data_IF_910958320048
#
_entry.id   IF_910958320048
#
_cell.length_a   1.000
_cell.length_b   1.000
_cell.length_c   1.000
_cell.angle_alpha   90.00
_cell.angle_beta   90.00
_cell.angle_gamma   90.00
#
_symmetry.space_group_name_H-M   'P 1'
#
loop_
_entity.id
_entity.type
_entity.pdbx_description
1 polymer ?
#
# COMPACT_ATOMS: atom_id res chain seq x y z
N UNK A 1 14.96 -42.61 -31.53
CA UNK A 1 15.71 -40.92 -30.91
C UNK A 1 15.32 -41.20 -29.48
N UNK A 2 16.15 -41.95 -28.75
CA UNK A 2 15.78 -42.52 -27.11
C UNK A 2 15.13 -41.37 -26.11
N UNK A 3 14.32 -41.53 -25.65
CA UNK A 3 14.26 -40.33 -24.00
C UNK A 3 14.56 -41.51 -22.97
N UNK A 4 15.47 -40.48 -22.43
CA UNK A 4 16.12 -41.01 -20.77
C UNK A 4 14.93 -41.22 -19.87
N UNK A 5 14.35 -41.81 -19.32
CA UNK A 5 13.62 -42.16 -17.81
C UNK A 5 14.58 -41.32 -16.72
N UNK A 6 14.18 -41.40 -15.92
CA UNK A 6 14.57 -40.05 -14.70
C UNK A 6 14.93 -41.55 -13.20
N UNK A 7 15.76 -40.92 -12.65
CA UNK A 7 16.13 -41.60 -11.49
C UNK A 7 14.97 -41.23 -10.18
N UNK A 8 14.75 -42.27 -9.71
CA UNK A 8 13.72 -42.93 -7.89
C UNK A 8 14.58 -41.74 -7.11
N UNK A 9 13.16 -41.67 -6.12
CA UNK A 9 13.30 -41.39 -4.85
C UNK A 9 14.24 -42.14 -4.04
N UNK A 10 14.87 -41.81 -3.04
CA UNK A 10 13.56 -42.04 -1.67
C UNK A 10 13.74 -41.20 -1.18
N UNK A 11 12.43 -41.53 0.07
CA UNK A 11 11.88 -41.16 1.83
C UNK A 11 12.85 -40.91 2.77
N UNK A 12 12.76 -39.67 3.09
CA UNK A 12 13.85 -39.77 4.73
C UNK A 12 12.50 -39.39 5.78
N UNK A 13 12.47 -39.98 6.41
CA UNK A 13 11.30 -40.14 7.57
C UNK A 13 12.16 -39.84 9.12
N UNK A 14 12.38 -38.33 9.73
CA UNK A 14 12.68 -38.44 10.92
C UNK A 14 11.67 -37.81 11.82
N UNK A 15 10.99 -38.68 12.26
CA UNK A 15 10.17 -38.22 13.99
C UNK A 15 11.70 -37.91 14.66
N UNK A 16 11.76 -37.19 15.89
CA UNK A 16 12.50 -37.03 16.95
C UNK A 16 11.15 -37.01 17.93
N UNK A 17 10.81 -37.74 18.67
CA UNK A 17 10.33 -37.61 19.80
C UNK A 17 10.23 -37.11 21.02
N UNK A 18 9.44 -36.19 21.78
CA UNK A 18 8.25 -35.83 23.02
C UNK A 18 9.65 -36.57 23.80
N UNK A 19 10.40 -35.52 24.59
CA UNK A 19 10.58 -36.17 26.31
C UNK A 19 10.44 -34.85 27.19
N UNK A 20 9.03 -34.56 27.75
CA UNK A 20 8.61 -34.03 28.91
C UNK A 20 9.46 -35.07 30.12
N UNK A 21 9.63 -34.21 31.16
CA UNK A 21 10.96 -34.76 32.19
C UNK A 21 10.69 -33.33 32.82
N UNK A 22 9.94 -33.35 33.76
CA UNK A 22 9.79 -31.93 34.81
C UNK A 22 10.90 -32.19 35.79
N UNK A 23 11.17 -31.46 36.79
CA UNK A 23 11.46 -31.24 38.03
C UNK A 23 11.52 -29.93 38.81
N UNK A 24 10.14 -29.73 39.51
CA UNK A 24 10.05 -29.06 41.07
C UNK A 24 11.14 -28.95 41.43
N UNK A 25 11.80 -27.92 41.92
CA UNK A 25 12.48 -27.85 43.15
C UNK A 25 12.58 -26.64 43.39
N UNK A 26 11.92 -25.75 44.06
CA UNK A 26 11.95 -24.68 45.19
C UNK A 26 13.34 -24.35 45.86
N UNK A 27 14.12 -22.98 45.50
CA UNK A 27 14.90 -22.26 46.69
C UNK A 27 14.71 -20.98 46.35
N UNK A 28 14.40 -20.10 47.24
CA UNK A 28 14.89 -18.48 47.37
C UNK A 28 16.27 -18.47 47.64
N UNK A 29 16.91 -17.74 46.64
CA UNK A 29 18.01 -16.89 46.85
C UNK A 29 18.12 -15.28 46.43
N UNK A 30 17.30 -14.64 47.82
CA UNK A 30 17.45 -13.29 47.79
C UNK A 30 18.93 -12.78 47.69
N UNK A 31 19.13 -12.02 46.94
CA UNK A 31 20.95 -11.31 46.74
C UNK A 31 21.39 -10.69 45.46
N UNK A 32 21.46 -9.73 45.06
CA UNK A 32 22.29 -8.68 44.13
C UNK A 32 22.44 -9.44 43.40
N UNK A 33 21.63 -8.78 41.80
CA UNK A 33 22.34 -8.59 40.91
C UNK A 33 21.04 -7.76 39.60
N UNK A 34 20.93 -6.41 40.43
CA UNK A 34 20.04 -5.83 39.08
C UNK A 34 21.01 -4.86 39.33
N UNK A 35 21.57 -4.50 38.38
CA UNK A 35 22.83 -4.02 38.12
C UNK A 35 22.94 -3.66 36.39
N UNK A 36 22.13 -4.09 35.66
CA UNK A 36 22.55 -4.11 34.09
C UNK A 36 20.95 -4.00 33.85
N UNK A 37 20.10 -3.35 33.64
CA UNK A 37 19.21 -2.95 33.10
C UNK A 37 18.39 -2.15 33.49
N UNK A 38 19.29 -0.67 33.91
CA UNK A 38 18.43 0.58 33.93
C UNK A 38 19.70 1.51 32.50
N UNK A 39 19.40 0.91 31.18
CA UNK A 39 20.03 1.93 30.23
C UNK A 39 18.90 3.10 30.51
N UNK A 40 18.87 4.01 30.47
CA UNK A 40 18.02 5.52 30.64
C UNK A 40 16.79 5.30 29.24
N UNK A 41 15.74 5.11 29.43
CA UNK A 41 15.02 5.36 28.32
C UNK A 41 15.57 6.83 27.23
N UNK A 42 16.38 6.29 26.20
CA UNK A 42 16.47 7.24 24.95
C UNK A 42 15.48 8.62 25.55
N UNK A 43 15.98 9.73 25.48
CA UNK A 43 14.89 11.13 25.49
C UNK A 43 13.95 11.16 25.32
N UNK A 44 12.77 12.06 25.39
CA UNK A 44 11.66 12.41 25.27
C UNK A 44 11.65 12.58 23.68
N UNK A 45 11.24 12.32 22.69
CA UNK A 45 10.73 12.90 21.53
C UNK A 45 10.25 14.15 21.94
N UNK A 46 11.27 15.44 21.23
CA UNK A 46 11.15 16.84 21.39
C UNK A 46 9.20 16.94 21.53
N UNK A 47 9.17 17.45 22.62
CA UNK A 47 7.90 17.31 22.47
C UNK A 47 7.57 18.62 22.02
N UNK A 48 7.14 18.39 20.94
CA UNK A 48 6.45 19.45 19.84
C UNK A 48 5.65 20.25 20.48
N UNK A 49 5.57 21.88 20.44
CA UNK A 49 4.93 22.57 21.07
C UNK A 49 3.05 22.09 20.29
N UNK A 50 2.76 22.02 21.44
CA UNK A 50 1.10 22.52 21.34
C UNK A 50 0.27 23.00 20.53
N UNK A 51 1.23 24.68 20.44
CA UNK A 51 0.77 25.31 19.44
C UNK A 51 0.57 24.92 17.86
N UNK A 52 1.74 24.25 17.60
CA UNK A 52 2.19 23.72 16.30
C UNK A 52 1.11 22.61 15.67
N UNK A 53 0.50 21.72 16.37
CA UNK A 53 -0.24 21.11 16.16
C UNK A 53 -1.62 21.54 16.16
N UNK A 54 -2.37 22.46 17.07
CA UNK A 54 -3.30 23.46 16.76
C UNK A 54 -2.79 24.28 15.38
N UNK A 55 -2.14 24.70 15.11
CA UNK A 55 -2.40 25.54 13.52
C UNK A 55 -2.51 24.18 12.54
N UNK A 56 -1.30 23.23 12.28
CA UNK A 56 -1.86 22.04 11.67
C UNK A 56 -3.41 21.72 11.85
N UNK A 57 -4.06 21.17 12.67
CA UNK A 57 -5.68 20.87 12.77
C UNK A 57 -5.80 21.82 12.11
N UNK A 58 -6.05 23.32 12.54
CA UNK A 58 -6.84 24.27 11.65
C UNK A 58 -6.56 23.94 10.32
N UNK A 59 -5.28 24.19 9.76
CA UNK A 59 -4.84 24.08 8.58
C UNK A 59 -5.85 22.58 7.21
N UNK A 60 -5.77 21.77 8.50
CA UNK A 60 -6.26 20.83 7.85
C UNK A 60 -7.58 20.70 7.84
N UNK A 61 -8.55 21.04 8.72
CA UNK A 61 -9.74 21.62 8.78
C UNK A 61 -10.70 22.41 7.83
N UNK A 62 -9.59 23.43 7.44
CA UNK A 62 -10.29 24.41 6.79
C UNK A 62 -9.56 23.62 5.12
N UNK A 63 -8.42 22.98 4.77
CA UNK A 63 -8.43 22.13 3.86
C UNK A 63 -9.87 21.67 3.63
N UNK A 64 -9.89 20.43 4.32
CA UNK A 64 -11.17 19.26 4.62
C UNK A 64 -12.37 20.25 3.98
N UNK A 65 -12.66 21.26 4.68
CA UNK A 65 -13.51 21.73 3.86
C UNK A 65 -13.81 22.46 2.46
N UNK A 66 -12.37 22.78 2.12
CA UNK A 66 -12.23 23.57 1.12
C UNK A 66 -13.02 22.29 -0.35
N UNK A 67 -12.34 21.12 -0.13
CA UNK A 67 -12.77 19.61 -0.69
C UNK A 67 -13.70 19.77 -1.42
N UNK A 68 -14.22 19.57 -2.93
CA UNK A 68 -14.81 19.40 -3.69
C UNK A 68 -15.58 18.37 -3.62
N UNK A 69 -16.83 18.23 -3.91
CA UNK A 69 -17.98 17.24 -4.39
C UNK A 69 -17.07 16.20 -4.81
N UNK A 70 -15.82 15.98 -5.61
CA UNK A 70 -15.35 14.82 -6.42
C UNK A 70 -13.97 14.56 -5.54
N UNK A 71 -13.72 15.50 -4.45
CA UNK A 71 -12.10 14.92 -3.69
C UNK A 71 -12.41 13.94 -3.33
N UNK A 72 -11.02 13.26 -3.42
CA UNK A 72 -11.35 11.64 -2.95
C UNK A 72 -11.78 11.27 -1.17
N UNK A 73 -12.40 10.87 -0.64
CA UNK A 73 -12.88 10.60 0.77
C UNK A 73 -11.92 10.93 1.66
N UNK A 74 -10.49 10.79 1.44
CA UNK A 74 -9.40 11.41 2.10
C UNK A 74 -9.09 12.81 2.40
N UNK A 75 -9.75 13.56 0.81
CA UNK A 75 -9.35 14.63 1.36
C UNK A 75 -10.22 15.62 1.99
N UNK A 76 -11.26 14.94 2.19
CA UNK A 76 -13.08 15.45 3.47
C UNK A 76 -12.30 14.92 4.60
N UNK A 77 -11.20 14.43 5.10
CA UNK A 77 -10.73 13.78 6.58
C UNK A 77 -9.91 14.38 6.93
N UNK A 78 -10.24 15.41 7.82
CA UNK A 78 -9.13 16.20 8.52
C UNK A 78 -8.37 15.35 9.35
N UNK A 79 -8.56 14.66 10.33
CA UNK A 79 -7.51 13.65 10.81
C UNK A 79 -6.75 12.86 9.98
N UNK A 80 -6.93 12.66 8.80
CA UNK A 80 -6.24 11.78 7.87
C UNK A 80 -5.05 12.96 7.13
N UNK A 81 -5.69 14.44 7.16
CA UNK A 81 -4.72 15.37 6.89
C UNK A 81 -3.49 15.29 8.15
N UNK A 82 -4.12 15.46 9.17
CA UNK A 82 -3.14 15.55 10.85
C UNK A 82 -2.07 14.61 10.66
N UNK A 83 -2.81 13.38 10.68
CA UNK A 83 -1.85 12.04 10.95
C UNK A 83 -1.10 11.93 9.31
N UNK A 84 -1.18 12.42 7.81
CA UNK A 84 -0.28 12.72 7.02
C UNK A 84 0.86 13.81 7.02
N UNK A 85 0.55 14.62 7.83
CA UNK A 85 2.04 15.84 8.22
C UNK A 85 2.30 15.16 9.34
N UNK A 86 1.68 14.37 10.75
CA UNK A 86 2.70 13.81 11.29
C UNK A 86 3.62 12.54 11.04
N UNK A 87 3.27 11.94 9.65
CA UNK A 87 4.12 11.10 9.19
C UNK A 87 4.95 11.75 8.70
N UNK A 88 5.05 12.26 8.04
CA UNK A 88 6.30 13.36 7.40
C UNK A 88 6.70 14.40 8.36
N UNK A 89 6.80 14.50 9.42
CA UNK A 89 7.69 15.30 10.78
C UNK A 89 8.44 13.83 11.34
N UNK A 90 7.46 12.71 11.31
CA UNK A 90 8.37 11.63 11.82
C UNK A 90 9.37 11.10 11.15
N UNK A 91 9.23 11.32 10.04
CA UNK A 91 10.09 10.31 9.12
C UNK A 91 11.40 11.03 9.22
N UNK A 92 11.56 12.47 9.89
CA UNK A 92 12.96 12.72 9.77
C UNK A 92 12.89 13.75 11.02
N UNK A 93 13.93 14.13 11.94
CA UNK A 93 13.73 15.08 12.78
C UNK A 93 14.70 16.24 12.32
N UNK A 94 15.34 16.27 11.06
CA UNK A 94 15.73 16.96 9.93
C UNK A 94 14.84 17.40 9.36
N UNK A 95 12.86 17.40 8.72
CA UNK A 95 12.56 17.51 8.10
C UNK A 95 11.84 18.95 8.38
N UNK A 96 12.04 19.74 8.13
CA UNK A 96 11.33 21.05 8.44
C UNK A 96 9.88 20.99 7.42
N UNK A 97 8.91 21.50 8.19
CA UNK A 97 7.35 21.43 7.14
C UNK A 97 7.75 21.99 5.99
N UNK A 98 7.02 21.15 4.79
CA UNK A 98 7.44 21.78 3.37
C UNK A 98 6.82 23.15 3.32
N UNK A 99 6.68 23.99 2.45
CA UNK A 99 6.75 25.15 1.90
C UNK A 99 5.17 25.56 1.80
N UNK A 100 4.72 24.39 1.52
CA UNK A 100 2.85 23.86 1.04
C UNK A 100 2.46 23.84 2.58
N UNK A 101 2.91 22.78 3.48
CA UNK A 101 2.33 22.76 4.81
C UNK A 101 2.89 24.05 5.95
N UNK A 102 3.99 25.05 5.63
CA UNK A 102 3.91 26.18 6.20
C UNK A 102 3.01 27.65 5.65
N UNK A 103 2.36 27.56 4.14
CA UNK A 103 1.86 27.95 3.53
C UNK A 103 0.25 28.09 4.26
N UNK A 104 -0.34 26.41 4.11
CA UNK A 104 -1.57 26.40 4.63
C UNK A 104 -2.02 26.26 6.14
N UNK A 105 -0.79 26.78 7.19
CA UNK A 105 -1.11 27.14 8.46
C UNK A 105 -1.18 28.50 8.08
N UNK A 106 -1.09 29.33 7.59
CA UNK A 106 -0.91 30.87 7.40
C UNK A 106 -2.40 31.23 6.31
N UNK A 107 -3.06 29.61 5.68
CA UNK A 107 -4.34 30.15 5.28
C UNK A 107 -5.31 30.35 5.69
N UNK A 108 -6.67 31.24 5.76
CA UNK A 108 -7.64 31.68 6.00
C UNK A 108 -8.82 31.20 5.24
N UNK A 109 -8.98 31.00 4.11
CA UNK A 109 -9.75 30.74 3.10
C UNK A 109 -9.38 29.61 2.41
N UNK A 110 -10.45 28.82 1.33
CA UNK A 110 -10.43 28.06 0.36
C UNK A 110 -9.66 28.69 -0.67
N UNK A 111 -9.22 29.81 -1.21
CA UNK A 111 -8.58 30.58 -1.78
C UNK A 111 -7.31 30.22 -1.66
N UNK A 112 -6.91 30.56 -0.43
CA UNK A 112 -5.28 30.57 -0.23
C UNK A 112 -4.98 29.01 0.44
N UNK A 113 -5.77 28.27 0.75
CA UNK A 113 -5.79 26.85 0.22
C UNK A 113 -5.19 26.38 -0.68
N UNK A 114 -5.65 26.74 -1.47
CA UNK A 114 -6.05 26.46 -3.12
C UNK A 114 -4.35 26.87 -3.72
N UNK A 115 -4.24 27.94 -3.07
CA UNK A 115 -2.75 28.68 -3.81
C UNK A 115 -1.78 28.16 -2.98
N UNK A 116 -1.67 27.81 -1.05
CA UNK A 116 -0.63 26.60 -1.30
C UNK A 116 -0.74 24.76 -1.78
N UNK A 117 -1.36 24.84 -2.50
CA UNK A 117 -1.34 23.28 -2.82
C UNK A 117 -1.06 23.20 -3.95
N UNK A 118 -0.61 24.27 -5.08
CA UNK A 118 0.08 24.65 -6.09
C UNK A 118 1.26 25.20 -6.04
N UNK A 119 1.94 25.74 -4.41
CA UNK A 119 3.17 26.70 -4.11
C UNK A 119 4.02 25.33 -4.20
N UNK A 120 5.20 25.59 -5.16
CA UNK A 120 6.30 24.49 -5.20
C UNK A 120 7.55 25.34 -4.57
N UNK A 121 8.60 24.68 -4.28
CA UNK A 121 9.86 25.90 -3.56
C UNK A 121 10.07 27.13 -4.51
N UNK A 122 10.34 28.07 -3.46
CA UNK A 122 10.31 29.51 -4.38
C UNK A 122 11.38 29.14 -4.99
N UNK A 123 12.67 28.91 -4.21
CA UNK A 123 13.86 28.56 -5.46
C UNK A 123 13.93 27.90 -6.62
N UNK A 124 13.53 26.82 -6.39
CA UNK A 124 12.69 25.16 -7.52
C UNK A 124 11.85 26.50 -8.61
N UNK A 125 10.42 27.01 -8.27
CA UNK A 125 10.36 27.31 -8.96
C UNK A 125 10.80 28.54 -9.53
N UNK A 126 11.00 29.25 -9.06
CA UNK A 126 12.28 30.75 -9.50
C UNK A 126 13.23 30.04 -10.63
N UNK A 127 13.90 28.92 -10.25
CA UNK A 127 14.93 28.07 -11.29
C UNK A 127 14.15 27.76 -12.64
N UNK A 128 13.24 27.06 -12.24
CA UNK A 128 12.40 25.69 -13.40
C UNK A 128 11.85 27.14 -14.72
N UNK A 129 11.26 28.24 -13.66
CA UNK A 129 10.67 29.33 -14.64
C UNK A 129 11.71 29.90 -16.05
N UNK A 130 13.05 29.73 -15.05
CA UNK A 130 14.43 30.46 -15.80
C UNK A 130 14.84 29.19 -16.52
N UNK A 131 15.00 28.12 -16.77
CA UNK A 131 14.80 26.92 -17.44
C UNK A 131 13.74 26.21 -17.82
N UNK A 132 13.37 26.52 -19.19
CA UNK A 132 11.89 26.32 -19.79
C UNK A 132 12.48 24.97 -20.32
N UNK A 133 11.75 24.03 -20.01
CA UNK A 133 12.03 22.48 -20.86
C UNK A 133 12.78 21.77 -19.97
N UNK A 134 13.93 22.04 -19.20
CA UNK A 134 14.89 21.37 -17.79
C UNK A 134 13.43 20.22 -17.18
N UNK A 135 13.83 19.17 -17.20
CA UNK A 135 13.03 18.41 -15.92
C UNK A 135 13.66 17.96 -14.54
N UNK A 136 15.46 18.03 -14.27
CA UNK A 136 15.73 18.09 -13.23
C UNK A 136 16.86 18.79 -13.57
N UNK A 137 17.56 19.69 -12.62
CA UNK A 137 18.56 19.77 -12.31
C UNK A 137 19.48 20.21 -10.88
N UNK A 138 20.59 20.49 -10.85
CA UNK A 138 21.51 20.42 -9.69
C UNK A 138 22.08 21.56 -9.55
N UNK A 139 21.39 22.27 -8.48
CA UNK A 139 21.73 23.55 -7.87
C UNK A 139 22.81 23.49 -6.70
N UNK A 140 24.10 23.36 -6.63
CA UNK A 140 25.11 22.93 -5.81
C UNK A 140 25.01 21.25 -5.49
N UNK A 141 24.27 21.61 -3.70
CA UNK A 141 24.16 20.18 -3.26
C UNK A 141 22.21 19.59 -3.26
N UNK A 142 21.53 20.58 -4.19
CA UNK A 142 20.07 20.59 -4.03
C UNK A 142 19.56 20.46 -5.52
N UNK A 143 19.54 18.92 -5.41
CA UNK A 143 18.17 18.53 -6.58
C UNK A 143 17.16 19.64 -6.80
N UNK A 144 17.42 19.88 -7.84
CA UNK A 144 15.69 20.59 -8.80
C UNK A 144 14.82 19.71 -9.10
N UNK A 145 13.14 19.15 -9.14
CA UNK A 145 12.58 19.22 -10.07
C UNK A 145 11.58 19.68 -10.47
N UNK A 146 11.41 19.98 -11.63
CA UNK A 146 10.79 20.82 -12.40
C UNK A 146 9.03 20.53 -12.53
N UNK A 147 8.90 19.33 -12.56
CA UNK A 147 7.86 18.89 -12.73
C UNK A 147 7.13 19.30 -14.32
N UNK A 148 5.90 18.81 -14.55
CA UNK A 148 5.16 19.55 -15.89
C UNK A 148 4.59 20.85 -15.77
N UNK A 149 4.79 21.77 -14.55
CA UNK A 149 4.62 23.06 -14.23
C UNK A 149 5.50 23.66 -13.10
N UNK A 150 6.27 24.22 -13.57
CA UNK A 150 7.15 25.00 -13.02
C UNK A 150 6.51 25.61 -11.76
N UNK A 151 5.39 25.89 -11.62
CA UNK A 151 4.47 26.12 -10.24
C UNK A 151 4.85 25.03 -9.07
N UNK A 152 4.83 23.89 -9.63
CA UNK A 152 4.84 22.73 -8.53
C UNK A 152 5.94 22.20 -8.37
N UNK A 153 7.35 22.73 -8.69
CA UNK A 153 8.52 22.40 -8.88
C UNK A 153 8.97 22.35 -7.45
N UNK A 154 9.58 21.32 -7.34
CA UNK A 154 10.15 20.83 -5.90
C UNK A 154 12.07 20.98 -5.73
N UNK A 155 12.45 20.73 -4.63
CA UNK A 155 13.56 21.12 -3.98
C UNK A 155 14.31 20.03 -3.17
N UNK A 156 14.78 19.08 -3.43
CA UNK A 156 15.84 18.17 -2.24
C UNK A 156 16.69 18.81 -2.19
N UNK A 157 17.35 18.76 -0.80
CA UNK A 157 18.41 18.76 -0.14
C UNK A 157 19.17 17.37 0.56
N UNK A 158 20.13 17.15 -1.22
CA UNK A 158 20.83 16.07 -1.25
C UNK A 158 21.34 15.68 0.34
N UNK A 159 22.25 16.53 0.78
CA UNK A 159 22.89 16.69 2.29
C UNK A 159 22.33 15.87 3.30
N UNK A 160 20.88 16.09 3.14
CA UNK A 160 19.78 15.14 4.27
C UNK A 160 19.95 13.84 4.19
N UNK A 161 20.45 13.58 2.77
CA UNK A 161 20.51 11.96 2.59
C UNK A 161 21.82 11.81 2.31
N UNK A 162 22.70 12.55 2.98
CA UNK A 162 24.19 11.73 3.57
C UNK A 162 25.05 12.08 1.98
N UNK A 163 24.27 13.07 0.96
CA UNK A 163 24.84 12.78 -0.12
C UNK A 163 25.30 14.41 -0.62
N UNK A 164 25.39 14.22 -2.19
CA UNK A 164 25.50 14.90 -3.35
C UNK A 164 24.73 15.39 -4.53
N UNK A 165 24.31 16.63 -4.72
CA UNK A 165 23.41 16.40 -6.13
C UNK A 165 24.42 16.04 -7.39
N UNK A 166 24.50 15.36 -8.09
CA UNK A 166 25.21 14.97 -9.29
C UNK A 166 24.25 14.22 -10.68
N UNK A 167 25.03 14.72 -11.54
CA UNK A 167 24.65 14.31 -13.04
C UNK A 167 24.74 12.66 -13.42
N UNK A 168 23.94 11.50 -13.49
CA UNK A 168 24.17 10.22 -13.70
C UNK A 168 23.63 10.06 -14.67
N UNK A 169 25.05 9.17 -15.03
CA UNK A 169 24.47 8.67 -17.04
C UNK A 169 24.38 7.45 -16.44
N UNK A 170 23.17 7.07 -17.14
CA UNK A 170 22.40 5.62 -17.23
C UNK A 170 23.06 4.62 -18.23
N UNK A 171 23.20 3.36 -18.44
CA UNK A 171 23.55 2.61 -19.04
C UNK A 171 22.88 2.55 -21.03
N UNK A 172 21.61 3.34 -20.81
CA UNK A 172 20.93 3.97 -22.03
C UNK A 172 21.45 5.03 -22.90
N UNK A 173 22.23 5.87 -22.35
CA UNK A 173 22.93 7.32 -22.50
C UNK A 173 22.60 8.45 -21.94
N UNK A 174 21.28 8.35 -21.42
CA UNK A 174 20.58 8.97 -20.70
C UNK A 174 21.10 9.73 -19.54
N UNK A 175 21.08 10.98 -19.06
CA UNK A 175 21.90 11.83 -18.15
C UNK A 175 20.39 12.21 -17.06
N UNK A 176 20.72 12.01 -16.14
CA UNK A 176 19.43 12.56 -14.98
C UNK A 176 20.59 12.79 -13.94
N UNK A 177 19.85 14.36 -13.33
CA UNK A 177 20.14 14.86 -12.16
C UNK A 177 19.90 14.15 -10.77
N UNK A 178 20.19 13.26 -9.91
CA UNK A 178 20.15 13.09 -8.63
C UNK A 178 20.72 13.51 -7.48
N UNK A 179 20.39 12.94 -6.16
CA UNK A 179 21.33 12.90 -4.88
C UNK A 179 21.18 11.46 -4.95
N UNK A 180 23.45 11.72 -5.13
CA UNK A 180 23.99 10.06 -5.34
C UNK A 180 24.72 10.66 -3.30
N UNK A 181 24.21 9.19 -2.76
CA UNK A 181 24.79 8.98 -1.76
C UNK A 181 25.44 7.85 -1.61
N UNK A 182 26.71 7.88 -0.89
CA UNK A 182 27.69 6.97 -0.60
C UNK A 182 27.05 6.19 0.85
N UNK A 183 26.55 6.96 1.83
CA UNK A 183 26.14 6.30 3.16
C UNK A 183 24.55 6.11 3.25
N UNK A 184 24.12 5.95 2.05
CA UNK A 184 22.45 5.42 1.96
C UNK A 184 22.67 4.79 0.61
N UNK A 185 23.99 4.48 0.18
CA UNK A 185 24.26 3.60 -1.17
C UNK A 185 25.16 3.22 -1.75
N UNK A 186 26.03 2.52 -0.43
CA UNK A 186 27.40 2.21 -0.87
C UNK A 186 27.56 1.30 -1.96
N UNK A 187 28.53 1.20 -2.47
CA UNK A 187 28.79 0.05 -3.47
C UNK A 187 28.13 -1.23 -3.14
N UNK A 188 27.19 -1.92 -4.06
CA UNK A 188 26.49 -3.37 -3.67
C UNK A 188 25.64 -3.14 -2.72
N UNK A 189 24.81 -1.91 -2.30
CA UNK A 189 23.42 -1.25 -1.93
C UNK A 189 22.51 -2.60 -2.52
N UNK A 190 21.90 -2.80 -2.01
CA UNK A 190 20.24 -3.21 -2.35
C UNK A 190 19.32 -2.31 -2.82
N UNK A 191 19.09 -2.32 -4.33
CA UNK A 191 18.08 -1.18 -5.10
C UNK A 191 17.18 -0.67 -4.18
N UNK A 192 16.51 -1.15 -3.22
CA UNK A 192 15.13 -1.07 -2.77
C UNK A 192 15.28 -1.73 -1.22
N UNK A 193 15.28 -1.14 -0.03
CA UNK A 193 15.69 -1.62 1.42
C UNK A 193 14.79 -0.49 2.06
N UNK A 194 14.60 -1.50 3.56
CA UNK A 194 13.53 -0.46 4.24
C UNK A 194 14.30 -0.13 5.51
N UNK A 195 14.37 1.34 5.67
CA UNK A 195 15.00 2.31 6.62
C UNK A 195 13.86 2.42 7.87
N UNK A 196 13.69 1.73 8.79
CA UNK A 196 13.06 1.11 9.64
C UNK A 196 11.05 0.74 9.32
N UNK A 197 10.37 0.85 10.07
CA UNK A 197 9.34 0.64 9.35
C UNK A 197 8.29 2.26 8.36
N UNK A 198 9.63 3.44 8.37
CA UNK A 198 8.14 4.50 7.97
C UNK A 198 8.81 5.07 6.63
N UNK A 199 9.79 4.24 6.02
CA UNK A 199 10.06 4.84 4.91
C UNK A 199 11.35 3.45 3.73
N UNK A 200 10.48 3.44 2.81
CA UNK A 200 12.14 2.82 1.91
C UNK A 200 13.44 3.84 0.87
N UNK A 201 14.34 3.47 0.96
CA UNK A 201 15.77 3.91 0.97
C UNK A 201 15.23 3.15 -0.84
N UNK A 202 15.47 3.74 -1.90
CA UNK A 202 15.82 3.22 -3.12
C UNK A 202 17.29 3.86 -3.51
N UNK A 203 17.95 2.74 -4.25
CA UNK A 203 19.22 2.88 -4.52
C UNK A 203 20.02 2.14 -5.97
N UNK A 204 19.03 3.47 -6.92
CA UNK A 204 19.62 3.00 -8.51
C UNK A 204 20.42 4.14 -8.80
N UNK A 205 21.54 3.00 -9.62
CA UNK A 205 22.80 3.82 -9.98
C UNK A 205 23.67 4.70 -9.07
N UNK A 206 23.09 4.00 -7.49
CA UNK A 206 24.01 5.36 -6.55
C UNK A 206 22.93 6.67 -6.28
N UNK A 207 21.73 6.71 -7.23
CA UNK A 207 21.28 7.69 -6.83
C UNK A 207 20.24 7.14 -5.59
N UNK A 208 20.49 8.29 -4.23
CA UNK A 208 19.44 7.89 -3.54
C UNK A 208 18.50 8.71 -3.30
N UNK A 209 16.91 7.73 -3.13
CA UNK A 209 16.32 8.44 -2.65
C UNK A 209 15.28 7.53 -1.76
N UNK A 210 14.80 8.53 -0.92
CA UNK A 210 14.00 8.73 0.75
C UNK A 210 13.06 8.59 0.83
N UNK A 211 11.85 7.08 0.16
CA UNK A 211 10.15 7.59 -0.03
C UNK A 211 9.56 7.20 1.63
N UNK A 212 9.33 8.37 2.17
CA UNK A 212 8.76 8.14 3.10
C UNK A 212 7.20 7.01 3.18
N UNK A 213 6.71 6.11 3.81
CA UNK A 213 5.49 5.46 3.94
C UNK A 213 4.40 6.33 4.63
N UNK A 214 3.51 6.33 3.56
CA UNK A 214 1.98 7.07 4.02
C UNK A 214 1.72 6.23 5.46
N UNK A 215 0.74 7.37 5.84
CA UNK A 215 -0.04 6.65 7.06
C UNK A 215 -0.83 5.41 6.65
N UNK A 216 -0.91 5.00 8.17
CA UNK A 216 -1.62 2.97 7.28
C UNK A 216 -0.54 2.70 6.35
N UNK A 217 0.71 2.82 6.19
CA UNK A 217 1.68 1.52 5.71
C UNK A 217 2.50 1.64 6.34
N UNK A 218 3.24 0.37 6.12
CA UNK A 218 4.98 0.33 6.89
C UNK A 218 5.66 -0.40 5.68
N UNK A 219 6.98 -0.47 5.43
CA UNK A 219 7.79 -0.76 4.84
C UNK A 219 7.80 -2.09 4.98
N UNK A 220 8.00 -2.70 3.69
CA UNK A 220 8.20 -4.24 4.26
C UNK A 220 9.17 -5.16 3.07
N UNK A 221 10.40 -5.45 3.65
CA UNK A 221 11.26 -6.04 2.49
C UNK A 221 10.85 -7.54 2.37
N UNK A 222 11.09 -7.90 1.27
CA UNK A 222 10.15 -8.99 0.67
C UNK A 222 11.64 -9.34 -0.86
N UNK A 223 11.54 -10.82 -0.71
CA UNK A 223 12.46 -11.69 -1.96
C UNK A 223 11.16 -12.16 -2.70
N UNK A 224 11.65 -10.88 -3.76
CA UNK A 224 10.69 -11.17 -4.98
C UNK A 224 10.86 -13.00 -5.68
N UNK A 225 10.01 -13.17 -6.85
CA UNK A 225 10.57 -14.55 -7.26
C UNK A 225 11.89 -14.60 -8.45
N UNK A 226 12.30 -13.62 -8.13
CA UNK A 226 13.78 -13.75 -8.95
C UNK A 226 14.72 -14.21 -8.06
N UNK A 227 14.64 -13.80 -6.95
CA UNK A 227 15.27 -14.03 -5.88
C UNK A 227 15.94 -12.67 -5.00
N UNK A 228 15.94 -11.38 -6.12
CA UNK A 228 15.76 -10.46 -5.56
C UNK A 228 15.07 -9.33 -4.45
N UNK A 229 15.73 -9.08 -3.79
CA UNK A 229 14.89 -8.22 -2.38
C UNK A 229 14.55 -6.81 -2.69
N UNK A 230 13.39 -6.46 -2.21
CA UNK A 230 12.66 -5.44 -2.51
C UNK A 230 12.00 -4.60 -1.61
N UNK A 231 11.89 -3.63 -1.38
CA UNK A 231 11.31 -2.97 0.05
C UNK A 231 10.12 -2.04 -0.45
N UNK A 232 9.07 -2.18 -0.31
CA UNK A 232 7.84 -1.40 -0.32
C UNK A 232 7.38 -1.08 0.55
N UNK A 233 6.31 -0.04 0.54
CA UNK A 233 5.27 0.47 1.91
C UNK A 233 3.83 -0.13 1.35
N UNK A 234 3.54 -0.83 2.43
CA UNK A 234 2.34 -1.87 2.38
C UNK A 234 1.35 -1.63 3.22
N UNK A 235 0.16 -1.24 3.40
CA UNK A 235 -0.87 -1.38 4.11
C UNK A 235 -0.89 -2.88 5.10
N UNK A 236 -1.53 -2.72 5.89
CA UNK A 236 -1.19 -3.44 6.95
C UNK A 236 -2.81 -4.30 6.82
N UNK A 237 -2.07 -5.51 6.64
CA UNK A 237 -3.23 -6.65 6.16
C UNK A 237 -3.77 -6.35 4.19
N UNK A 238 -2.93 -5.44 3.58
CA UNK A 238 -3.15 -5.53 2.37
C UNK A 238 -3.61 -7.07 1.49
N UNK A 239 -4.10 -7.47 0.61
CA UNK A 239 -4.03 -8.72 -0.03
C UNK A 239 -3.08 -8.72 -0.72
N UNK A 240 -2.17 -10.24 -0.63
CA UNK A 240 -0.84 -9.98 -1.31
C UNK A 240 -1.24 -10.65 -2.67
N UNK A 241 -0.66 -11.01 -3.74
CA UNK A 241 -0.37 -11.61 -5.09
C UNK A 241 0.71 -12.33 -5.06
N UNK A 242 0.68 -13.55 -4.34
CA UNK A 242 1.83 -14.61 -5.03
C UNK A 242 2.31 -14.81 -6.19
N UNK A 243 1.10 -14.79 -7.08
CA UNK A 243 1.55 -15.41 -8.45
C UNK A 243 -0.22 -14.09 -9.32
N UNK A 244 0.67 -13.93 -10.72
CA UNK A 244 -0.68 -13.55 -11.79
C UNK A 244 -1.63 -14.61 -11.95
N UNK A 245 -3.27 -14.37 -11.84
CA UNK A 245 -4.52 -15.33 -11.59
C UNK A 245 -4.46 -16.35 -10.67
N UNK A 246 -3.47 -15.61 -9.23
CA UNK A 246 -3.44 -16.51 -7.86
C UNK A 246 -5.13 -15.63 -7.54
N UNK A 247 -5.79 -16.65 -6.81
CA UNK A 247 -7.05 -16.49 -6.10
C UNK A 247 -7.08 -16.82 -4.69
N UNK A 248 -7.55 -16.20 -4.23
CA UNK A 248 -7.87 -16.70 -2.20
C UNK A 248 -8.59 -16.24 -1.59
N UNK A 249 -9.11 -16.90 -0.42
CA UNK A 249 -9.89 -16.34 0.50
C UNK A 249 -9.56 -15.72 1.65
N UNK A 250 -10.13 -14.26 1.95
CA UNK A 250 -9.93 -13.96 3.18
C UNK A 250 -10.99 -13.29 4.14
N UNK A 251 -11.46 -14.56 4.96
CA UNK A 251 -12.89 -14.63 5.12
C UNK A 251 -13.38 -14.84 4.39
N UNK A 252 -14.66 -13.76 4.25
CA UNK A 252 -15.45 -13.65 3.52
C UNK A 252 -15.62 -12.82 1.96
N UNK A 253 -14.35 -12.53 1.87
CA UNK A 253 -13.44 -11.71 1.05
C UNK A 253 -13.17 -12.86 -0.30
N UNK A 254 -12.78 -12.29 -1.22
CA UNK A 254 -12.16 -13.00 -2.42
C UNK A 254 -11.04 -12.17 -3.04
N UNK A 255 -9.95 -12.59 -2.88
CA UNK A 255 -8.92 -11.64 -3.45
C UNK A 255 -8.34 -12.44 -5.14
N UNK A 256 -8.42 -11.41 -5.79
CA UNK A 256 -7.69 -11.78 -7.14
C UNK A 256 -7.12 -11.12 -7.71
N UNK A 257 -5.76 -11.80 -8.31
CA UNK A 257 -4.86 -10.93 -8.53
C UNK A 257 -4.76 -10.85 -10.28
N UNK A 258 -5.07 -9.81 -10.83
CA UNK A 258 -5.34 -9.43 -11.80
C UNK A 258 -4.06 -8.40 -12.17
N UNK A 259 -3.33 -9.18 -13.25
CA UNK A 259 -2.19 -8.39 -14.10
C UNK A 259 -0.64 -9.10 -14.41
N UNK A 260 0.19 -9.24 -15.72
CA UNK A 260 1.21 -9.90 -15.91
C UNK A 260 2.36 -9.92 -14.68
N UNK A 261 3.17 -10.87 -14.45
CA UNK A 261 4.56 -10.96 -13.74
C UNK A 261 4.78 -9.04 -13.62
N UNK A 262 5.06 -8.61 -12.67
CA UNK A 262 6.22 -7.46 -12.49
C UNK A 262 6.52 -6.41 -13.16
N UNK A 263 5.73 -5.56 -13.47
CA UNK A 263 6.01 -4.22 -13.29
C UNK A 263 5.16 -2.75 -13.33
N UNK A 264 3.70 -3.29 -13.44
CA UNK A 264 2.93 -2.15 -13.06
C UNK A 264 1.40 -2.71 -12.35
N UNK A 265 1.34 -2.57 -11.21
CA UNK A 265 0.64 -2.68 -10.31
C UNK A 265 -0.36 -3.86 -10.76
N UNK A 266 0.42 -5.08 -10.12
CA UNK A 266 -0.71 -5.99 -10.13
C UNK A 266 -1.85 -5.47 -9.69
N UNK A 267 -3.04 -5.84 -10.33
CA UNK A 267 -4.35 -5.33 -9.78
C UNK A 267 -5.07 -5.82 -8.74
N UNK A 268 -4.87 -5.82 -7.50
CA UNK A 268 -5.83 -6.30 -6.64
C UNK A 268 -6.83 -6.35 -6.61
N UNK A 269 -8.02 -7.15 -6.66
CA UNK A 269 -9.28 -7.15 -6.84
C UNK A 269 -9.80 -7.34 -5.58
N UNK A 270 -10.78 -7.20 -4.99
CA UNK A 270 -11.34 -7.69 -3.74
C UNK A 270 -12.49 -7.60 -3.80
N UNK A 271 -13.59 -8.83 -3.56
CA UNK A 271 -15.25 -8.49 -3.96
C UNK A 271 -15.17 -9.26 -2.37
N UNK A 272 -15.97 -8.23 -1.74
CA UNK A 272 -16.82 -8.69 -0.39
C UNK A 272 -17.68 -10.13 -0.76
N UNK A 273 -17.64 -10.86 -0.28
CA UNK A 273 -18.78 -11.86 -1.05
C UNK A 273 -19.65 -12.05 0.00
N UNK A 274 -19.61 -11.75 1.72
CA UNK A 274 -20.56 -11.15 2.72
C UNK A 274 -21.55 -10.27 2.46
N UNK A 275 -21.18 -9.21 1.99
CA UNK A 275 -21.94 -8.39 1.25
C UNK A 275 -22.84 -8.63 0.17
N UNK A 276 -22.72 -9.60 -0.50
CA UNK A 276 -23.53 -10.49 -1.43
C UNK A 276 -24.57 -11.65 -0.91
N UNK A 277 -24.25 -11.39 0.47
CA UNK A 277 -24.61 -12.90 1.02
C UNK A 277 -24.41 -14.74 0.56
N UNK A 278 -22.83 -13.95 0.08
CA UNK A 278 -22.14 -15.14 -0.60
C UNK A 278 -20.41 -15.51 0.57
N UNK A 279 -20.07 -16.65 0.67
CA UNK A 279 -18.77 -17.41 1.26
C UNK A 279 -17.85 -17.35 0.44
N UNK A 280 -16.73 -16.61 0.97
CA UNK A 280 -15.37 -17.34 -0.30
C UNK A 280 -15.35 -18.48 0.68
N UNK A 281 -15.09 -19.17 -0.13
CA UNK A 281 -14.55 -20.70 -0.78
C UNK A 281 -13.55 -21.46 -1.48
N UNK A 282 -13.09 -22.14 -1.40
CA UNK A 282 -11.90 -22.65 -2.69
C UNK A 282 -10.48 -22.56 -1.80
N UNK A 283 -9.54 -22.60 -3.16
CA UNK A 283 -8.04 -22.77 -3.13
C UNK A 283 -7.62 -21.81 -4.38
N UNK A 284 -6.61 -21.01 -4.45
CA UNK A 284 -5.66 -21.06 -5.54
C UNK A 284 -6.53 -20.54 -6.65
N UNK A 285 -6.69 -20.83 -7.95
CA UNK A 285 -7.43 -20.75 -9.53
C UNK A 285 -8.34 -21.17 -8.76
N UNK A 286 -9.34 -22.26 -7.84
CA UNK A 286 -10.82 -21.86 -7.69
C UNK A 286 -11.57 -21.08 -6.95
N UNK A 287 -10.30 -20.10 -6.08
CA UNK A 287 -11.23 -19.41 -4.64
C UNK A 287 -12.27 -18.77 -5.41
N UNK A 288 -13.44 -18.23 -5.00
CA UNK A 288 -15.00 -17.85 -5.47
C UNK A 288 -15.65 -17.23 -4.07
N UNK A 289 -16.85 -16.78 -4.71
CA UNK A 289 -18.25 -16.57 -3.76
C UNK A 289 -18.95 -17.65 -4.30
N UNK A 290 -19.34 -18.36 -3.32
CA UNK A 290 -20.10 -19.86 -3.31
C UNK A 290 -21.15 -19.33 -1.93
N UNK A 291 -22.10 -19.99 -2.45
CA UNK A 291 -23.44 -19.96 -1.07
C UNK A 291 -23.21 -21.38 -0.43
N UNK A 292 -23.00 -20.94 0.69
CA UNK A 292 -22.95 -21.95 2.37
C UNK A 292 -24.14 -22.91 1.71
N UNK A 293 -23.74 -24.26 1.97
CA UNK A 293 -25.13 -24.87 1.98
C UNK A 293 -24.61 -26.25 1.19
N UNK A 294 -25.55 -27.02 1.84
CA UNK A 294 -26.03 -28.01 0.66
C UNK A 294 -27.02 -27.50 -0.44
N UNK A 295 -27.25 -27.77 -1.44
CA UNK A 295 -27.27 -27.50 -2.98
C UNK A 295 -29.06 -27.54 -2.52
N UNK A 296 -30.06 -26.45 -2.37
CA UNK A 296 -31.34 -26.54 -2.42
C UNK A 296 -31.44 -27.14 -3.73
N UNK A 297 -31.39 -26.85 -4.83
CA UNK A 297 -31.42 -27.63 -6.20
C UNK A 297 -30.18 -27.92 -7.01
N UNK A 298 -30.50 -28.58 -7.99
CA UNK A 298 -29.32 -29.64 -9.07
C UNK A 298 -29.18 -28.29 -9.66
N UNK A 299 -27.84 -28.36 -10.21
CA UNK A 299 -27.91 -27.49 -11.17
C UNK A 299 -28.23 -27.46 -12.64
N UNK A 300 -28.79 -28.81 -13.11
CA UNK A 300 -29.61 -28.85 -14.03
C UNK A 300 -30.63 -28.95 -13.94
N UNK A 301 -31.48 -28.37 -12.91
CA UNK A 301 -33.02 -28.28 -12.33
C UNK A 301 -33.47 -27.31 -13.31
N UNK A 302 -33.98 -27.77 -14.37
CA UNK A 302 -35.06 -27.12 -15.47
C UNK A 302 -35.52 -25.61 -14.21
N UNK A 303 -35.55 -24.59 -15.29
CA UNK A 303 -36.62 -23.23 -14.56
C UNK A 303 -37.98 -23.59 -14.72
N UNK A 304 -38.82 -23.81 -13.39
CA UNK A 304 -40.46 -24.16 -13.57
C UNK A 304 -41.14 -22.76 -13.42
N UNK A 305 -42.31 -22.71 -13.65
CA UNK A 305 -43.40 -21.52 -13.15
C UNK A 305 -44.46 -22.31 -12.21
N UNK A 306 -44.33 -22.05 -11.03
CA UNK A 306 -44.86 -21.81 -10.24
C UNK A 306 -46.32 -20.91 -9.22
N UNK A 307 -47.15 -20.88 -10.32
CA UNK A 307 -48.10 -19.91 -10.26
C UNK A 307 -47.89 -18.69 -11.28
N UNK A 308 -47.44 -17.06 -10.15
CA UNK A 308 -47.31 -15.86 -10.68
C UNK A 308 -45.58 -16.20 -10.31
N UNK A 309 -44.76 -17.52 -9.87
CA UNK A 309 -43.27 -16.84 -9.81
C UNK A 309 -42.45 -17.74 -10.88
N UNK A 310 -41.61 -17.07 -11.42
CA UNK A 310 -40.60 -18.34 -11.74
C UNK A 310 -39.40 -18.86 -10.95
N UNK A 311 -39.43 -20.16 -11.24
CA UNK A 311 -38.94 -20.57 -10.12
C UNK A 311 -37.47 -21.10 -10.82
N UNK A 312 -35.89 -20.89 -10.50
CA UNK A 312 -34.64 -21.59 -10.89
C UNK A 312 -33.82 -21.71 -10.16
N UNK A 313 -32.64 -22.76 -10.48
CA UNK A 313 -31.43 -23.26 -9.95
C UNK A 313 -30.52 -21.86 -10.20
N UNK A 314 -29.91 -21.43 -9.87
CA UNK A 314 -28.45 -20.53 -9.56
C UNK A 314 -27.44 -20.57 -8.29
N UNK A 315 -26.66 -21.33 -8.49
CA UNK A 315 -25.15 -21.32 -7.51
C UNK A 315 -25.98 -22.12 -6.39
N UNK A 316 -26.64 -23.46 -6.90
CA UNK A 316 -27.10 -24.16 -6.13
C UNK A 316 -28.12 -23.76 -4.98
N UNK A 317 -28.79 -22.77 -5.45
CA UNK A 317 -29.95 -22.01 -4.99
C UNK A 317 -31.28 -22.24 -5.30
N UNK A 318 -32.53 -21.95 -5.12
CA UNK A 318 -33.48 -21.58 -5.80
C UNK A 318 -33.96 -20.57 -5.61
N UNK A 319 -33.91 -19.72 -6.57
CA UNK A 319 -34.30 -18.20 -6.93
C UNK A 319 -35.88 -18.05 -7.54
N UNK A 320 -36.74 -17.60 -6.90
CA UNK A 320 -38.18 -17.26 -6.79
C UNK A 320 -37.81 -15.66 -7.58
N UNK A 321 -38.46 -15.84 -8.54
CA UNK A 321 -38.53 -14.86 -9.56
C UNK A 321 -40.16 -14.02 -9.38
N UNK A 322 -40.70 -13.12 -8.75
CA UNK A 322 -42.20 -12.96 -9.19
C UNK A 322 -42.09 -12.17 -10.22
N UNK A 323 -43.12 -13.09 -11.47
CA UNK A 323 -43.62 -12.71 -12.58
C UNK A 323 -45.45 -11.62 -12.70
N UNK A 324 -45.29 -10.10 -12.98
CA UNK A 324 -46.21 -9.54 -12.74
C UNK A 324 -47.14 -9.68 -13.78
N UNK A 325 -47.18 -10.89 -15.04
CA UNK A 325 -48.25 -11.31 -15.84
C UNK A 325 -48.56 -12.84 -15.64
N UNK A 326 -47.78 -13.27 -15.00
CA UNK A 326 -47.88 -14.84 -14.55
C UNK A 326 -46.54 -15.56 -15.39
N UNK A 327 -46.60 -17.08 -14.92
CA UNK A 327 -45.40 -17.40 -15.43
C UNK A 327 -45.78 -18.89 -16.52
N UNK A 328 -45.72 -18.67 -17.76
CA UNK A 328 -45.90 -19.38 -18.81
C UNK A 328 -45.06 -20.75 -19.23
N UNK A 329 -45.34 -21.68 -19.33
CA UNK A 329 -44.79 -23.19 -19.49
C UNK A 329 -44.91 -23.31 -20.63
N UNK A 330 -43.45 -22.81 -21.54
CA UNK A 330 -43.07 -23.48 -22.64
C UNK A 330 -43.44 -22.25 -24.06
N UNK A 331 -41.93 -22.44 -25.18
CA UNK A 331 -41.01 -23.38 -25.01
C UNK A 331 -39.76 -22.35 -24.65
N UNK A 332 -40.36 -21.19 -24.29
CA UNK A 332 -39.67 -19.81 -23.76
C UNK A 332 -39.99 -19.37 -22.93
N UNK A 333 -39.13 -19.61 -21.37
CA UNK A 333 -39.47 -19.33 -20.25
C UNK A 333 -39.42 -17.46 -20.37
N UNK A 334 -40.81 -16.58 -20.34
CA UNK A 334 -40.55 -15.28 -20.35
C UNK A 334 -41.42 -14.57 -19.26
N UNK A 335 -40.57 -14.07 -18.27
CA UNK A 335 -41.31 -13.22 -17.18
C UNK A 335 -40.91 -11.69 -17.75
N UNK A 336 -42.07 -11.39 -17.73
CA UNK A 336 -42.56 -9.40 -17.67
C UNK A 336 -42.55 -8.67 -16.77
N UNK A 337 -41.13 -7.64 -16.70
CA UNK A 337 -40.90 -7.50 -15.50
C UNK A 337 -41.95 -6.22 -15.09
N UNK A 338 -42.33 -6.03 -13.78
CA UNK A 338 -43.15 -5.11 -13.54
C UNK A 338 -42.79 -3.66 -14.08
N UNK A 339 -43.67 -3.12 -14.48
CA UNK A 339 -43.84 -1.54 -14.59
C UNK A 339 -43.23 -0.74 -13.50
#
# INVERSE_FOLDING_TARGET
MSFPTPPSSPRGAARIARSRAGSVVAALVAGLALAAACTPASSPEARRDPAWLADATRACVLRASCAHGHAGEGARDPGRCVAAWLADLGSSPAHAPSAAQTCATRASTCAAVHACEGEGDAPAVAYCRAHPGEGSACVGDALIDCGDDADEAERVDCRALGGKCQAIKHSGGLTESACVSSTLCPPGAKEGRCEGVAAVISCVDGAAERIPCRAGTRCVARTDADGLERASCEAEGSPRCSAPGARYCEGDRLVACTGPRGTEKSAVSVVDCGALGLRCDGSATTAGCYVLGKNDCAADEPPRCDGATLTFCALGRRVRVPCAGGCATAPALSCTPPR
#
